data_IF_396025618806
#
_entry.id   IF_396025618806
#
_cell.length_a   1.000
_cell.length_b   1.000
_cell.length_c   1.000
_cell.angle_alpha   90.00
_cell.angle_beta   90.00
_cell.angle_gamma   90.00
#
_symmetry.space_group_name_H-M   'P 1'
#
loop_
_entity.id
_entity.type
_entity.pdbx_description
1 polymer ?
#
# COMPACT_ATOMS: atom_id res chain seq x y z
N UNK A 1 -12.72 7.03 16.96
CA UNK A 1 -12.58 6.46 15.85
C UNK A 1 -12.20 5.47 15.37
N UNK A 2 -13.38 5.00 13.72
CA UNK A 2 -13.14 3.68 13.59
C UNK A 2 -12.00 2.97 13.62
N UNK A 3 -11.95 1.72 13.34
CA UNK A 3 -10.71 1.39 13.30
C UNK A 3 -10.01 1.29 11.28
N UNK A 4 -10.93 1.74 10.54
CA UNK A 4 -10.25 2.22 8.88
C UNK A 4 -9.95 3.50 9.53
N UNK A 5 -10.55 4.31 10.52
CA UNK A 5 -10.29 6.10 10.24
C UNK A 5 -8.43 5.61 10.88
N UNK A 6 -8.12 5.01 11.86
CA UNK A 6 -6.91 4.95 12.61
C UNK A 6 -6.04 4.56 11.41
N UNK A 7 -6.75 3.68 11.14
CA UNK A 7 -5.87 3.04 9.56
C UNK A 7 -5.37 3.69 8.48
N UNK A 8 -5.81 4.68 7.95
CA UNK A 8 -5.97 5.73 7.19
C UNK A 8 -4.97 6.58 7.99
N UNK A 9 -4.94 7.22 9.24
CA UNK A 9 -3.85 8.34 9.64
C UNK A 9 -2.79 7.75 10.40
N UNK A 10 -2.52 6.21 10.12
CA UNK A 10 -0.85 5.94 10.48
C UNK A 10 -0.70 5.59 9.06
N UNK A 11 -1.86 5.26 7.82
CA UNK A 11 -0.58 5.29 6.73
C UNK A 11 -0.25 6.82 6.46
N UNK A 12 -1.14 7.76 6.46
CA UNK A 12 -0.64 8.77 6.32
C UNK A 12 0.69 9.53 6.92
N UNK A 13 0.93 9.13 8.11
CA UNK A 13 1.69 9.27 9.18
C UNK A 13 3.25 8.92 8.45
N UNK A 14 3.19 7.17 7.92
CA UNK A 14 4.44 6.65 7.34
C UNK A 14 4.46 7.64 5.66
N UNK A 15 3.42 7.64 5.10
CA UNK A 15 3.59 8.22 3.68
C UNK A 15 4.31 9.76 4.32
N UNK A 16 3.48 10.01 5.17
CA UNK A 16 4.55 11.59 5.15
C UNK A 16 6.16 11.60 5.55
N UNK A 17 6.44 10.53 6.76
CA UNK A 17 7.59 9.93 6.94
C UNK A 17 8.35 9.69 6.18
N UNK A 18 8.04 9.03 4.75
CA UNK A 18 8.90 8.38 3.48
C UNK A 18 8.86 9.26 2.63
N UNK A 19 8.49 10.07 2.57
CA UNK A 19 8.53 11.15 1.80
C UNK A 19 9.38 12.52 1.95
N UNK A 20 8.86 12.44 3.37
CA UNK A 20 10.08 13.61 4.06
C UNK A 20 11.59 12.62 4.26
N UNK A 21 11.81 11.23 4.46
CA UNK A 21 13.12 10.76 4.63
C UNK A 21 13.98 10.63 2.82
N UNK A 22 12.89 10.80 2.10
CA UNK A 22 13.50 10.33 1.15
C UNK A 22 13.89 11.98 0.07
N UNK A 23 13.08 12.99 0.35
CA UNK A 23 13.81 14.63 0.01
C UNK A 23 14.89 14.69 1.03
N UNK A 24 14.93 14.18 2.00
CA UNK A 24 16.31 14.76 3.07
C UNK A 24 17.63 13.57 2.80
N UNK A 25 17.32 12.51 2.14
CA UNK A 25 18.45 11.20 2.14
C UNK A 25 18.84 11.07 0.67
N UNK A 26 18.00 11.97 -0.47
CA UNK A 26 17.71 11.33 -2.00
C UNK A 26 16.74 9.90 -2.08
N UNK A 27 17.25 8.91 -1.01
CA UNK A 27 16.81 7.44 -1.27
C UNK A 27 15.53 7.09 -1.12
N UNK A 28 14.91 6.36 -2.21
CA UNK A 28 13.29 6.43 -2.56
C UNK A 28 12.75 5.16 -1.40
N UNK A 29 12.13 5.51 -0.24
CA UNK A 29 11.10 4.56 0.09
C UNK A 29 10.86 3.17 -0.12
N UNK A 30 11.21 2.13 0.09
CA UNK A 30 10.14 1.06 0.11
C UNK A 30 8.90 0.91 0.90
N UNK A 31 7.69 0.64 0.79
CA UNK A 31 6.40 0.75 1.13
C UNK A 31 5.53 -0.50 1.33
N UNK A 32 5.85 -1.20 2.42
CA UNK A 32 5.00 -1.99 2.89
C UNK A 32 3.66 -2.39 3.71
N UNK A 33 2.92 -2.71 3.08
CA UNK A 33 1.64 -2.13 3.90
C UNK A 33 0.77 -4.02 3.90
N UNK A 34 0.79 -4.58 4.88
CA UNK A 34 -0.22 -5.67 5.43
C UNK A 34 -1.66 -5.84 5.31
N UNK A 35 -1.86 -6.48 4.66
CA UNK A 35 -3.91 -6.55 4.55
C UNK A 35 -4.36 -5.37 3.84
N UNK A 36 -3.87 -4.82 2.78
CA UNK A 36 -4.17 -3.61 2.38
C UNK A 36 -5.80 -2.77 2.53
N UNK A 37 -6.49 -4.49 2.11
CA UNK A 37 -8.47 -3.62 2.53
C UNK A 37 -8.66 -3.87 3.51
N UNK A 38 -8.42 -4.42 4.10
CA UNK A 38 -8.92 -4.38 5.81
C UNK A 38 -9.23 -3.20 6.49
N UNK A 39 -10.72 -3.13 6.87
CA UNK A 39 -11.02 -1.83 7.38
C UNK A 39 -11.32 -0.23 6.39
N UNK A 40 -11.32 -0.85 5.29
CA UNK A 40 -11.38 0.30 4.18
C UNK A 40 -12.46 0.31 3.43
N UNK A 41 -13.04 1.22 3.28
CA UNK A 41 -14.00 0.96 2.04
C UNK A 41 -13.21 1.31 0.76
N UNK A 42 -13.92 1.50 -0.69
CA UNK A 42 -13.52 1.46 -1.88
C UNK A 42 -13.09 2.70 -1.97
N UNK A 43 -13.99 3.87 -1.37
CA UNK A 43 -13.33 5.72 -1.64
C UNK A 43 -11.54 5.53 -1.22
N UNK A 44 -11.45 5.29 0.67
CA UNK A 44 -10.71 5.22 1.17
C UNK A 44 -9.21 4.14 0.30
N UNK A 45 -10.04 3.22 0.09
CA UNK A 45 -8.64 2.26 -0.78
C UNK A 45 -7.88 2.90 -1.87
N UNK A 46 -9.10 3.52 -2.37
CA UNK A 46 -8.13 4.75 -3.88
C UNK A 46 -8.04 5.72 -3.35
N UNK A 47 -8.21 6.25 -2.26
CA UNK A 47 -7.42 7.62 -1.67
C UNK A 47 -5.64 6.90 -1.42
N UNK A 48 -5.71 6.02 -0.09
CA UNK A 48 -4.50 5.21 -0.31
C UNK A 48 -3.75 5.24 -1.49
N UNK A 49 -4.14 3.94 -2.21
CA UNK A 49 -3.79 3.77 -3.32
C UNK A 49 -3.07 5.03 -4.30
N UNK A 50 -4.10 5.63 -4.65
CA UNK A 50 -3.46 7.14 -5.35
C UNK A 50 -2.27 7.83 -5.21
N UNK A 51 -1.99 8.26 -3.58
CA UNK A 51 -0.70 8.49 -2.64
C UNK A 51 -0.08 7.39 -2.54
N UNK A 52 -0.09 6.24 -2.87
CA UNK A 52 1.13 5.59 -2.27
C UNK A 52 1.68 5.53 -4.00
N UNK A 53 0.51 5.38 -4.78
CA UNK A 53 1.55 5.52 -6.58
C UNK A 53 1.93 7.08 -6.61
N UNK A 54 1.87 7.85 -6.09
CA UNK A 54 2.49 9.50 -5.91
C UNK A 54 3.61 9.48 -5.73
N UNK A 55 3.83 8.22 -4.70
CA UNK A 55 5.58 8.41 -4.14
C UNK A 55 6.19 8.17 -4.86
N UNK A 56 6.33 7.45 -6.30
CA UNK A 56 7.37 6.83 -7.27
C UNK A 56 8.19 5.75 -6.87
N UNK A 57 7.94 5.50 -5.57
CA UNK A 57 8.69 4.13 -4.58
C UNK A 57 8.06 2.79 -5.21
N UNK A 58 8.61 1.63 -5.23
CA UNK A 58 8.42 0.80 -5.14
C UNK A 58 7.23 0.65 -3.74
N UNK A 59 5.97 -0.34 -3.65
CA UNK A 59 4.70 -0.55 -2.91
C UNK A 59 4.74 -2.41 -3.10
N UNK A 60 4.65 -3.17 -1.62
CA UNK A 60 4.32 -3.97 -1.69
C UNK A 60 3.26 -3.93 -0.98
N UNK A 61 1.94 -4.91 -0.83
CA UNK A 61 0.53 -5.02 -0.61
C UNK A 61 0.25 -6.41 -0.41
N UNK A 62 -0.08 -6.85 0.64
CA UNK A 62 -0.71 -8.10 1.05
C UNK A 62 -2.06 -7.93 0.99
N UNK A 63 -2.91 -8.94 0.74
CA UNK A 63 -4.58 -9.08 0.58
C UNK A 63 -4.95 -10.86 0.71
N UNK A 64 -5.79 -10.73 1.28
CA UNK A 64 -6.57 -11.93 1.11
C UNK A 64 -7.07 -12.88 -0.28
N UNK A 65 -7.57 -11.63 -1.20
CA UNK A 65 -8.06 -11.53 -2.63
C UNK A 65 -7.39 -10.39 -3.32
N UNK A 66 -7.69 -10.92 -4.83
CA UNK A 66 -6.97 -9.96 -5.84
C UNK A 66 -7.86 -8.91 -6.21
N UNK A 67 -9.36 -8.82 -5.75
CA UNK A 67 -10.00 -7.54 -5.80
C UNK A 67 -9.86 -6.34 -4.67
N UNK A 68 -9.47 -7.07 -3.55
CA UNK A 68 -9.23 -5.94 -2.67
C UNK A 68 -7.61 -5.58 -3.39
N UNK A 69 -6.49 -5.54 -3.87
CA UNK A 69 -5.76 -4.97 -4.45
C UNK A 69 -5.72 -4.10 -6.11
N UNK A 70 -7.07 -4.65 -6.52
CA UNK A 70 -7.16 -3.72 -7.70
C UNK A 70 -6.95 -2.02 -7.78
N UNK A 71 -7.27 -1.52 -6.90
CA UNK A 71 -6.87 0.34 -7.14
C UNK A 71 -5.10 0.35 -6.53
N UNK A 72 -4.34 -0.58 -6.55
CA UNK A 72 -3.04 -1.02 -6.46
C UNK A 72 -2.76 -1.19 -7.71
N UNK A 73 -3.00 -1.95 -8.22
CA UNK A 73 -2.58 -2.65 -9.65
C UNK A 73 -2.55 -1.42 -11.04
N UNK A 74 -1.25 -1.37 -11.60
CA UNK A 74 -1.39 -0.36 -12.66
C UNK A 74 -0.17 -1.64 -13.81
N UNK A 75 0.31 -0.84 -14.75
CA UNK A 75 0.55 -1.80 -16.08
C UNK A 75 2.31 -2.53 -15.60
N UNK A 76 2.70 -1.89 -14.99
CA UNK A 76 4.51 -2.20 -14.19
C UNK A 76 4.02 -2.87 -12.53
N UNK A 77 2.83 -3.63 -12.24
CA UNK A 77 2.46 -4.13 -10.96
C UNK A 77 2.43 -6.05 -11.11
N UNK A 78 3.03 -6.34 -10.47
CA UNK A 78 3.00 -8.04 -10.53
C UNK A 78 2.63 -8.38 -9.12
N UNK A 79 1.26 -9.65 -9.48
CA UNK A 79 0.64 -10.03 -8.79
C UNK A 79 1.77 -11.78 -8.45
N UNK A 80 1.49 -11.92 -6.70
CA UNK A 80 2.11 -13.14 -6.27
C UNK A 80 0.96 -13.91 -5.54
N UNK A 81 0.52 -15.03 -5.68
CA UNK A 81 0.22 -15.80 -4.63
C UNK A 81 1.10 -16.47 -3.64
N UNK A 82 0.56 -16.46 -2.62
CA UNK A 82 1.60 -16.94 -1.09
C UNK A 82 0.30 -18.39 -0.92
N UNK A 83 1.08 -19.78 -0.98
CA UNK A 83 0.27 -20.53 -0.64
C UNK A 83 1.77 -21.50 0.54
N UNK A 84 0.99 -21.92 2.08
CA UNK A 84 1.96 -22.72 2.33
C UNK A 84 3.12 -22.51 3.07
N UNK A 85 3.90 -21.11 2.56
CA UNK A 85 5.21 -20.49 2.88
C UNK A 85 5.66 -20.20 1.45
N UNK A 86 5.02 -20.92 0.32
CA UNK A 86 5.33 -20.53 -1.08
C UNK A 86 4.62 -19.30 -2.05
N UNK A 87 5.78 -18.55 -2.53
CA UNK A 87 5.81 -17.59 -3.17
C UNK A 87 5.64 -18.14 -5.12
N UNK A 88 4.75 -17.86 -5.64
CA UNK A 88 3.95 -18.27 -6.91
C UNK A 88 3.18 -17.14 -8.02
N UNK A 89 4.09 -17.08 -9.22
CA UNK A 89 3.30 -16.14 -10.18
C UNK A 89 2.26 -16.31 -10.95
#
# INVERSE_FOLDING_TARGET
>A
MSRGQLKLLMCALRLAQGEFLTRVSGRRCLYLIDDFASELDDARRGLLSSRLKATQSQVFVSAISAEHVMDMSDKNSKMFRVEKGKITD
#
